data_IF_088985350073
#
_entry.id   IF_088985350073
#
_cell.length_a   1.000
_cell.length_b   1.000
_cell.length_c   1.000
_cell.angle_alpha   90.00
_cell.angle_beta   90.00
_cell.angle_gamma   90.00
#
_symmetry.space_group_name_H-M   'P 1'
#
loop_
_entity.id
_entity.type
_entity.pdbx_description
1 polymer ?
#
# COMPACT_ATOMS: atom_id res chain seq x y z
N UNK A 1 30.00 3.32 -8.86
CA UNK A 1 30.24 4.55 -9.50
C UNK A 1 28.60 4.97 -10.06
N UNK A 2 28.19 6.31 -9.65
CA UNK A 2 26.72 6.70 -10.38
C UNK A 2 27.39 6.95 -11.62
N UNK A 3 26.64 6.62 -12.69
CA UNK A 3 26.57 7.31 -14.07
C UNK A 3 25.58 8.33 -14.47
N UNK A 4 24.72 8.09 -13.83
CA UNK A 4 23.54 9.10 -13.97
C UNK A 4 22.95 9.82 -13.09
N UNK A 5 23.09 11.17 -12.94
CA UNK A 5 22.05 12.35 -11.49
C UNK A 5 20.91 12.69 -12.60
N UNK A 6 19.77 12.15 -11.69
CA UNK A 6 18.71 13.00 -12.41
C UNK A 6 18.32 14.12 -11.43
N UNK A 7 18.18 15.11 -12.20
CA UNK A 7 18.05 16.30 -11.51
C UNK A 7 16.77 16.86 -10.69
N UNK A 8 16.04 15.75 -10.59
CA UNK A 8 14.62 15.79 -10.26
C UNK A 8 14.34 14.11 -9.74
N UNK A 9 14.03 14.39 -8.62
CA UNK A 9 14.38 12.73 -8.16
C UNK A 9 12.23 11.98 -8.62
N UNK A 10 11.95 10.68 -8.65
CA UNK A 10 11.25 9.89 -9.14
C UNK A 10 9.97 10.95 -8.73
N UNK A 11 8.92 11.03 -9.16
CA UNK A 11 7.80 11.74 -9.07
C UNK A 11 6.69 11.58 -8.11
N UNK A 12 7.13 10.18 -7.58
CA UNK A 12 5.97 9.09 -7.33
C UNK A 12 6.76 8.02 -6.72
N UNK A 13 6.73 7.01 -5.12
CA UNK A 13 6.95 5.64 -5.04
C UNK A 13 5.85 5.21 -4.79
N UNK A 14 5.72 3.85 -4.46
CA UNK A 14 4.39 3.40 -3.34
C UNK A 14 4.82 3.30 -1.79
N UNK A 15 3.49 3.70 -1.50
CA UNK A 15 3.40 4.45 -0.39
C UNK A 15 3.66 5.67 0.54
N UNK A 16 4.05 6.49 -0.86
CA UNK A 16 3.89 8.03 -0.58
C UNK A 16 2.50 8.67 -0.58
N UNK A 17 2.30 9.25 -0.14
CA UNK A 17 0.85 10.01 0.17
C UNK A 17 0.74 11.07 -0.82
N UNK A 18 -0.19 10.91 -1.54
CA UNK A 18 -0.83 12.26 -2.41
C UNK A 18 -1.15 13.61 -1.55
N UNK A 19 -0.22 14.18 -2.15
CA UNK A 19 -1.03 15.45 -0.81
C UNK A 19 -2.56 16.30 -1.19
N UNK A 20 -3.42 15.90 -1.69
CA UNK A 20 -4.42 16.49 -2.14
C UNK A 20 -5.69 15.55 -1.42
N UNK A 21 -6.52 16.70 -0.30
CA UNK A 21 -7.27 15.96 0.40
C UNK A 21 -7.38 15.72 1.59
N UNK A 22 -8.83 15.11 2.49
CA UNK A 22 -8.37 14.76 3.59
C UNK A 22 -8.04 13.47 3.88
N UNK A 23 -7.52 13.31 4.88
CA UNK A 23 -6.13 11.78 5.48
C UNK A 23 -6.64 11.56 6.57
N UNK A 24 -6.54 10.09 6.92
CA UNK A 24 -6.83 9.39 8.56
C UNK A 24 -5.22 8.89 8.69
N UNK A 25 -4.50 9.13 9.11
CA UNK A 25 -3.57 8.30 9.32
C UNK A 25 -3.33 7.85 11.09
N UNK A 26 -3.43 6.33 11.24
CA UNK A 26 -3.09 6.14 12.35
C UNK A 26 -1.50 5.41 12.71
N UNK A 27 -1.72 5.10 13.97
CA UNK A 27 -0.18 4.67 14.03
C UNK A 27 -0.44 3.25 15.04
N UNK A 28 0.25 2.01 15.00
CA UNK A 28 0.21 1.02 15.37
C UNK A 28 1.52 0.03 15.74
N UNK A 29 1.74 -0.64 16.17
CA UNK A 29 2.70 -1.43 15.90
C UNK A 29 2.84 -2.50 15.42
N UNK A 30 3.65 -3.04 14.27
CA UNK A 30 4.18 -4.22 13.59
C UNK A 30 4.53 -5.43 14.26
N UNK A 31 3.24 -6.63 14.02
CA UNK A 31 3.14 -7.62 14.70
C UNK A 31 4.42 -8.52 14.39
N UNK A 32 4.36 -8.24 12.79
CA UNK A 32 5.39 -9.00 11.79
C UNK A 32 6.07 -8.22 10.73
N UNK A 33 7.13 -8.15 10.02
CA UNK A 33 7.50 -7.52 9.29
C UNK A 33 6.32 -7.12 8.00
N UNK A 34 5.83 -5.76 7.72
CA UNK A 34 5.24 -5.20 7.01
C UNK A 34 6.18 -4.28 5.69
N UNK A 35 6.16 -4.68 4.57
CA UNK A 35 6.28 -4.08 2.96
C UNK A 35 5.61 -2.40 3.11
N UNK A 36 6.14 -1.21 2.85
CA UNK A 36 5.37 -0.28 1.94
C UNK A 36 4.27 -0.86 1.32
N UNK A 37 3.19 0.28 1.06
CA UNK A 37 2.56 0.13 0.57
C UNK A 37 1.84 -1.05 0.48
N UNK A 38 1.50 -1.94 1.49
CA UNK A 38 0.99 -3.47 1.63
C UNK A 38 -0.55 -3.06 2.36
N UNK A 39 -1.25 -3.75 2.26
CA UNK A 39 -2.64 -3.62 3.22
C UNK A 39 -2.34 -4.56 4.11
N UNK A 40 -3.33 -3.72 5.47
CA UNK A 40 -2.59 -4.16 6.89
C UNK A 40 -4.16 -4.62 7.55
N UNK A 41 -3.96 -5.45 8.27
CA UNK A 41 -5.06 -5.53 9.05
C UNK A 41 -5.23 -6.16 10.52
N UNK A 42 -6.17 -5.47 11.72
CA UNK A 42 -5.73 -5.89 13.17
C UNK A 42 -4.74 -6.80 13.65
N UNK A 43 -3.69 -6.71 14.59
CA UNK A 43 -3.16 -8.09 14.81
C UNK A 43 -3.77 -8.97 16.22
N UNK A 44 -3.35 -8.87 16.84
CA UNK A 44 -3.51 -10.30 18.23
C UNK A 44 -4.23 -9.02 19.22
N UNK A 45 -2.95 -8.19 19.29
CA UNK A 45 -3.98 -6.97 20.50
C UNK A 45 -4.42 -5.79 19.47
N UNK A 46 -5.79 -5.56 19.09
CA UNK A 46 -6.65 -5.06 17.63
C UNK A 46 -7.10 -3.70 18.08
N UNK A 47 -6.36 -2.90 19.19
CA UNK A 47 -6.19 -1.58 19.30
C UNK A 47 -4.69 -1.41 19.31
N UNK A 48 -3.88 -2.45 19.27
CA UNK A 48 -2.00 -1.46 19.04
C UNK A 48 -1.30 -2.15 18.09
N UNK A 49 -1.62 -3.62 17.37
CA UNK A 49 -1.04 -4.50 16.53
C UNK A 49 -1.84 -4.25 15.07
N UNK A 50 -0.87 -4.50 14.23
CA UNK A 50 -1.37 -4.79 12.81
C UNK A 50 0.03 -5.45 12.12
N UNK A 51 -0.65 -6.77 11.13
CA UNK A 51 -0.13 -7.74 10.63
C UNK A 51 -0.17 -6.99 9.12
N UNK A 52 0.17 -7.56 8.36
CA UNK A 52 0.01 -8.02 6.74
C UNK A 52 -1.57 -8.57 6.55
N UNK A 53 -2.03 -7.65 5.60
CA UNK A 53 -3.29 -8.26 4.83
C UNK A 53 -2.93 -9.17 3.97
N UNK A 54 -3.66 -10.66 4.26
CA UNK A 54 -3.27 -11.73 3.36
C UNK A 54 -4.27 -12.03 2.72
N UNK A 55 -5.70 -11.46 3.17
CA UNK A 55 -7.38 -11.47 2.57
C UNK A 55 -7.37 -9.80 2.79
N UNK A 56 -8.22 -9.60 1.36
CA UNK A 56 -9.24 -8.44 1.36
C UNK A 56 -9.98 -8.03 2.63
N UNK A 57 -10.56 -9.31 3.15
CA UNK A 57 -12.02 -9.00 3.79
C UNK A 57 -11.29 -8.91 5.87
N UNK A 58 -10.05 -8.74 5.83
CA UNK A 58 -9.89 -8.41 7.18
C UNK A 58 -9.25 -6.55 7.34
N UNK A 59 -8.64 -6.37 5.78
CA UNK A 59 -7.92 -4.88 5.54
C UNK A 59 -8.70 -3.81 5.94
N UNK A 60 -7.88 -2.88 7.05
CA UNK A 60 -8.14 -1.25 7.12
C UNK A 60 -7.47 -0.40 6.55
N UNK A 61 -6.64 -0.35 6.33
CA UNK A 61 -5.48 0.47 5.61
C UNK A 61 -4.06 0.07 4.80
N UNK A 62 -3.73 0.44 4.63
CA UNK A 62 -2.30 0.16 4.02
C UNK A 62 -1.01 0.99 4.67
N UNK A 63 0.12 0.34 4.93
CA UNK A 63 1.34 1.00 5.39
C UNK A 63 1.68 2.37 4.76
N UNK A 64 2.49 3.37 4.96
CA UNK A 64 2.81 4.29 4.25
C UNK A 64 4.33 4.37 4.33
N UNK A 65 5.20 4.98 3.30
CA UNK A 65 6.23 5.03 3.32
C UNK A 65 6.81 5.98 4.33
N UNK A 66 7.80 5.40 5.19
CA UNK A 66 8.59 5.78 5.83
C UNK A 66 10.45 6.63 5.05
N UNK A 67 10.55 7.82 4.74
CA UNK A 67 11.84 8.07 4.93
C UNK A 67 12.80 7.64 5.85
N UNK A 68 12.67 7.19 6.81
CA UNK A 68 13.69 7.35 8.31
C UNK A 68 13.66 5.48 7.71
N UNK A 69 13.38 4.80 6.86
CA UNK A 69 13.11 3.56 6.57
C UNK A 69 14.35 2.85 5.67
N UNK A 70 15.82 2.07 5.98
CA UNK A 70 16.50 1.43 5.14
C UNK A 70 16.06 0.78 4.51
N UNK A 71 16.96 0.46 3.25
CA UNK A 71 16.48 -0.86 2.49
C UNK A 71 16.98 -2.17 2.70
N UNK A 72 16.58 -2.98 2.98
CA UNK A 72 17.10 -4.77 3.30
C UNK A 72 17.91 -5.13 2.41
N UNK A 73 19.07 -5.89 2.85
CA UNK A 73 19.69 -5.99 2.24
C UNK A 73 19.16 -7.34 0.77
N UNK A 74 17.44 -7.72 0.74
CA UNK A 74 16.93 -7.85 -0.55
C UNK A 74 16.46 -6.95 -0.92
N UNK A 75 16.64 -5.75 -0.90
CA UNK A 75 16.48 -4.37 -1.55
C UNK A 75 14.89 -4.29 -1.09
N UNK A 76 14.40 -4.29 -0.34
CA UNK A 76 13.25 -4.07 0.03
C UNK A 76 13.25 -3.02 1.61
N UNK A 77 12.16 -2.01 1.42
CA UNK A 77 11.94 -0.93 2.33
C UNK A 77 10.87 -1.37 3.08
N UNK A 78 10.82 -1.87 4.41
CA UNK A 78 9.81 -2.38 5.17
C UNK A 78 9.97 -2.21 6.25
N UNK A 79 8.61 -1.72 7.31
CA UNK A 79 8.97 -2.22 8.67
C UNK A 79 8.87 -3.71 9.43
N UNK A 80 9.97 -3.45 10.17
CA UNK A 80 10.24 -4.36 10.96
C UNK A 80 9.42 -4.68 12.43
N UNK A 81 9.20 -6.09 12.77
CA UNK A 81 8.17 -6.50 13.79
C UNK A 81 8.75 -5.75 14.99
N UNK A 82 7.72 -4.89 15.89
CA UNK A 82 7.49 -4.06 16.84
C UNK A 82 8.10 -2.96 16.05
N UNK A 83 8.43 -2.79 15.07
CA UNK A 83 8.15 -0.61 15.10
C UNK A 83 6.98 -0.18 14.57
N UNK A 84 7.23 0.95 15.00
CA UNK A 84 5.72 1.82 14.37
C UNK A 84 5.64 1.80 13.30
N UNK A 85 4.10 1.34 12.80
CA UNK A 85 3.47 1.31 11.48
C UNK A 85 2.62 2.63 11.73
N UNK A 86 2.77 3.32 10.23
CA UNK A 86 1.65 4.28 9.62
C UNK A 86 0.75 3.83 9.10
N UNK A 87 -0.05 3.64 9.33
CA UNK A 87 -1.45 2.97 8.42
C UNK A 87 -2.43 4.24 8.04
N UNK A 88 -2.59 4.20 6.66
CA UNK A 88 -3.85 5.04 5.79
C UNK A 88 -4.76 4.43 5.73
N UNK A 89 -5.91 4.92 6.74
CA UNK A 89 -7.27 4.23 6.92
C UNK A 89 -7.95 5.33 5.74
N UNK A 90 -8.04 6.26 5.47
CA UNK A 90 -8.96 7.32 4.83
C UNK A 90 -7.74 8.32 3.98
N UNK A 91 -7.87 8.66 2.82
CA UNK A 91 -7.36 9.45 1.90
C UNK A 91 -6.57 8.86 1.10
N UNK A 92 -5.25 9.74 0.18
CA UNK A 92 -4.81 8.95 -1.28
C UNK A 92 -3.57 8.71 -1.05
N UNK A 93 -2.97 7.59 -1.66
CA UNK A 93 -1.85 7.39 -1.91
C UNK A 93 -1.19 6.57 -2.92
N UNK A 94 0.00 6.73 -3.16
CA UNK A 94 0.73 5.99 -4.51
C UNK A 94 0.83 4.40 -4.31
N UNK A 95 0.40 3.38 -4.96
CA UNK A 95 0.20 2.22 -4.94
C UNK A 95 1.04 1.07 -6.26
N UNK A 96 1.48 0.42 -6.31
CA UNK A 96 1.75 -0.41 -7.13
C UNK A 96 0.81 -1.54 -7.50
N UNK A 97 0.76 -2.29 -8.86
CA UNK A 97 -0.75 -2.58 -9.82
C UNK A 97 0.30 -3.45 -10.06
N UNK A 98 -0.35 -4.44 -10.36
CA UNK A 98 -0.37 -5.64 -10.93
C UNK A 98 -0.01 -5.75 -12.66
N UNK A 99 -0.89 -4.95 -12.93
CA UNK A 99 -1.11 -5.17 -14.82
C UNK A 99 -2.22 -3.39 -14.56
N UNK A 100 -1.96 -3.22 -16.14
CA UNK A 100 -2.75 -2.47 -16.76
C UNK A 100 -3.80 -1.98 -15.62
N UNK A 101 -4.69 -0.92 -15.11
CA UNK A 101 -5.97 -0.42 -14.90
C UNK A 101 -6.39 0.65 -14.67
N UNK A 102 -7.85 0.79 -14.67
CA UNK A 102 -8.41 2.28 -15.00
C UNK A 102 -9.17 2.90 -14.05
N UNK A 103 -9.00 4.28 -14.60
CA UNK A 103 -8.84 5.54 -13.42
C UNK A 103 -10.50 5.55 -13.28
N UNK A 104 -10.73 5.51 -11.89
CA UNK A 104 -12.26 5.22 -11.63
C UNK A 104 -12.59 3.49 -11.13
N UNK A 105 -11.73 2.68 -11.77
CA UNK A 105 -12.30 1.53 -11.28
C UNK A 105 -11.84 1.10 -9.66
N UNK A 106 -12.64 -0.12 -8.81
CA UNK A 106 -11.95 -0.26 -7.82
C UNK A 106 -11.01 -1.10 -8.05
N UNK A 107 -10.16 -1.49 -6.76
CA UNK A 107 -9.30 -1.86 -6.91
C UNK A 107 -9.09 -3.19 -6.03
N UNK A 108 -8.71 -4.46 -5.94
CA UNK A 108 -8.70 -5.45 -5.59
C UNK A 108 -7.59 -5.76 -5.30
N UNK A 109 -7.16 -6.26 -4.03
CA UNK A 109 -6.09 -7.32 -3.31
C UNK A 109 -5.33 -8.75 -4.39
N UNK A 110 -4.24 -8.39 -5.24
CA UNK A 110 -3.72 -9.47 -5.53
C UNK A 110 -2.98 -10.09 -4.34
N UNK A 111 -3.62 -11.31 -3.89
CA UNK A 111 -3.06 -11.98 -2.46
C UNK A 111 -1.06 -12.76 -2.56
N UNK A 112 -0.92 -12.52 -3.33
CA UNK A 112 0.50 -13.20 -3.35
C UNK A 112 1.73 -12.77 -3.81
N UNK A 113 1.14 -11.00 -4.23
CA UNK A 113 2.34 -10.12 -4.00
C UNK A 113 1.91 -8.66 -3.22
N UNK A 114 0.74 -8.73 -2.83
CA UNK A 114 0.12 -6.87 -2.53
C UNK A 114 -0.20 -6.33 -3.20
N UNK A 115 -0.07 -6.49 -4.60
CA UNK A 115 -0.26 -5.35 -5.47
C UNK A 115 -1.90 -5.17 -5.29
N UNK A 116 -2.22 -4.37 -6.23
CA UNK A 116 -3.56 -3.68 -6.40
C UNK A 116 -3.99 -4.02 -7.96
N UNK A 117 -4.68 -4.64 -8.41
CA UNK A 117 -5.64 -5.27 -9.99
C UNK A 117 -6.92 -4.54 -9.40
N UNK A 118 -7.40 -4.04 -10.96
CA UNK A 118 -8.78 -3.79 -11.45
C UNK A 118 -9.38 -4.99 -11.94
N UNK A 119 -9.07 -5.96 -11.56
CA UNK A 119 -9.35 -6.96 -12.23
C UNK A 119 -10.54 -7.79 -11.15
N UNK A 120 -11.64 -8.49 -11.48
CA UNK A 120 -13.01 -8.85 -10.90
C UNK A 120 -12.21 -10.27 -10.30
N UNK A 121 -12.99 -10.10 -8.91
CA UNK A 121 -12.45 -11.23 -7.55
C UNK A 121 -12.60 -12.62 -8.42
N UNK A 122 -11.35 -13.16 -8.32
CA UNK A 122 -11.39 -14.56 -8.75
C UNK A 122 -10.03 -15.34 -8.03
N UNK A 123 -9.56 -16.30 -8.18
CA UNK A 123 -8.76 -17.41 -7.36
C UNK A 123 -7.07 -16.14 -7.47
N UNK A 124 -7.14 -15.75 -6.12
CA UNK A 124 -5.96 -15.49 -6.07
C UNK A 124 -6.06 -13.25 -5.95
N UNK A 125 -6.97 -13.21 -6.50
CA UNK A 125 -7.48 -11.43 -6.00
C UNK A 125 -8.80 -11.28 -5.56
N UNK A 126 -8.87 -10.72 -4.42
CA UNK A 126 -10.02 -10.45 -3.32
C UNK A 126 -10.56 -8.89 -3.09
N UNK A 127 -11.53 -8.78 -2.81
CA UNK A 127 -11.92 -7.50 -2.65
C UNK A 127 -11.85 -7.00 -1.09
N UNK A 128 -11.58 -5.74 -1.09
CA UNK A 128 -11.66 -5.08 0.09
C UNK A 128 -12.94 -4.90 0.81
N UNK A 129 -13.60 -5.49 1.87
CA UNK A 129 -14.65 -5.43 2.52
C UNK A 129 -14.77 -4.26 3.65
N UNK A 130 -13.69 -3.97 4.44
CA UNK A 130 -14.12 -3.56 5.57
C UNK A 130 -13.49 -1.73 4.69
N UNK A 131 -13.33 -1.46 3.62
CA UNK A 131 -12.61 -0.17 3.24
C UNK A 131 -13.18 0.09 1.48
N UNK A 132 -13.33 0.75 1.34
CA UNK A 132 -13.28 1.21 -0.08
C UNK A 132 -12.32 1.68 -0.98
N UNK A 133 -11.51 1.39 -1.61
CA UNK A 133 -10.89 1.47 -2.23
C UNK A 133 -10.49 1.71 -4.24
N UNK A 134 -10.36 2.71 -4.69
CA UNK A 134 -10.62 2.93 -5.63
C UNK A 134 -9.60 3.69 -6.44
N UNK A 135 -9.18 2.94 -7.74
CA UNK A 135 -8.52 4.02 -8.77
C UNK A 135 -8.56 4.92 -9.39
N UNK A 136 -7.52 6.44 -8.60
CA UNK A 136 -7.92 7.64 -9.38
C UNK A 136 -7.04 7.50 -10.41
N UNK A 137 -6.07 7.15 -11.13
CA UNK A 137 -5.37 7.14 -11.80
C UNK A 137 -5.22 5.80 -13.01
N UNK A 138 -5.07 5.74 -13.59
CA UNK A 138 -4.74 4.67 -14.26
C UNK A 138 -3.39 4.29 -15.07
N UNK A 139 -3.12 3.17 -15.37
CA UNK A 139 -1.67 2.74 -16.17
C UNK A 139 -1.56 2.01 -16.90
N UNK A 140 -0.81 2.17 -18.06
CA UNK A 140 -0.96 1.31 -19.29
C UNK A 140 -0.70 -0.40 -18.42
N UNK A 141 0.09 -0.54 -17.78
CA UNK A 141 0.72 -2.13 -17.77
C UNK A 141 0.78 -1.72 -16.01
N UNK A 142 2.11 -3.05 -15.85
CA UNK A 142 2.49 -2.84 -14.32
C UNK A 142 2.81 -1.63 -14.07
N UNK A 143 2.27 -0.89 -12.93
CA UNK A 143 3.34 0.66 -12.42
C UNK A 143 2.71 1.12 -10.78
N UNK A 144 2.60 2.45 -11.13
CA UNK A 144 2.40 3.11 -9.74
C UNK A 144 0.75 3.94 -10.26
N UNK A 145 0.07 3.75 -9.41
CA UNK A 145 -1.48 4.33 -9.59
C UNK A 145 -1.49 5.05 -8.18
N UNK A 146 -2.26 5.86 -8.31
CA UNK A 146 -3.24 6.65 -7.25
C UNK A 146 -4.70 5.83 -6.76
N UNK A 147 -4.65 5.42 -5.41
CA UNK A 147 -5.80 5.30 -4.85
C UNK A 147 -6.23 6.11 -3.94
N UNK A 148 -7.89 5.90 -3.89
CA UNK A 148 -8.61 6.76 -2.84
C UNK A 148 -8.63 5.51 -1.66
N UNK A 149 -8.62 5.71 -0.48
CA UNK A 149 -9.25 4.77 0.40
C UNK A 149 -10.38 5.30 1.25
N UNK A 150 -11.54 5.27 1.48
CA UNK A 150 -12.70 5.53 2.10
C UNK A 150 -12.99 4.34 3.57
#
# INVERSE_FOLDING_TARGET
MQSTISQYGAAAFKGMLDGIGPRVVASYAAEEAIPIAYPVKLGTTKDAEVLKATTGAGAIGFALHDYAREQSSAGLVQYAQYETVSVLKQGRMWVETTDAVGAGATANLTVATGKLTDEAVAAGIEAFTQISVKFITGTTGAGLAIVEIK
#
